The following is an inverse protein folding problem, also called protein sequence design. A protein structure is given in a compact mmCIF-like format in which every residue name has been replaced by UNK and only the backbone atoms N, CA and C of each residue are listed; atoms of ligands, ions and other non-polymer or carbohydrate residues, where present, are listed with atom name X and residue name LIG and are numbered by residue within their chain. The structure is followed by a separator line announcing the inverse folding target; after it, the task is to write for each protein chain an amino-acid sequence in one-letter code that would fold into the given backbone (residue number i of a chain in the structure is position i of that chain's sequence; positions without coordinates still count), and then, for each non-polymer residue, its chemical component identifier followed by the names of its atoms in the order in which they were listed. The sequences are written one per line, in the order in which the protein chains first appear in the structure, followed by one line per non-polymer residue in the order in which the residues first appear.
data_IF_740357904145
#
_entry.id   IF_740357904145
#
_cell.length_a   1.000
_cell.length_b   1.000
_cell.length_c   1.000
_cell.angle_alpha   90.00
_cell.angle_beta   90.00
_cell.angle_gamma   90.00
#
_symmetry.space_group_name_H-M   'P 1'
#
loop_
_entity.id
_entity.type
_entity.pdbx_description
1 polymer ?
#
# COMPACT_ATOMS: atom_id res chain seq x y z
N UNK A 1 25.35 82.26 25.03
CA UNK A 1 24.00 81.64 23.68
C UNK A 1 24.91 80.91 23.27
N UNK A 2 24.82 79.99 22.86
CA UNK A 2 25.36 78.71 22.46
C UNK A 2 24.36 77.71 21.51
N UNK A 3 24.10 77.90 19.66
CA UNK A 3 23.57 77.40 19.46
C UNK A 3 24.53 76.10 18.62
N UNK A 4 23.96 75.11 18.83
CA UNK A 4 24.44 73.16 18.95
C UNK A 4 23.29 72.97 17.31
N UNK A 5 24.03 73.06 16.08
CA UNK A 5 23.91 72.96 15.04
C UNK A 5 23.34 71.01 15.32
N UNK A 6 22.79 70.25 15.03
CA UNK A 6 22.58 68.50 14.61
C UNK A 6 22.73 68.27 13.53
N UNK A 7 23.81 68.18 13.09
CA UNK A 7 24.28 67.03 11.82
C UNK A 7 22.82 65.49 11.87
N UNK A 8 22.25 65.10 11.11
CA UNK A 8 21.21 64.10 11.10
C UNK A 8 22.29 63.09 9.63
N UNK A 9 22.83 62.04 10.30
CA UNK A 9 23.38 61.12 9.14
C UNK A 9 22.60 60.29 8.78
N UNK A 10 22.44 59.99 7.49
CA UNK A 10 21.26 59.01 6.73
C UNK A 10 21.88 57.78 7.09
N UNK A 11 21.64 56.68 7.72
CA UNK A 11 22.33 55.69 7.00
C UNK A 11 21.55 54.85 5.94
N UNK A 12 21.62 54.87 4.57
CA UNK A 12 20.97 54.26 4.01
C UNK A 12 21.86 52.58 4.10
N UNK A 13 21.00 51.99 4.47
CA UNK A 13 20.93 50.28 4.74
C UNK A 13 20.64 49.59 3.50
N UNK A 14 21.72 49.27 2.48
CA UNK A 14 21.31 48.42 1.52
C UNK A 14 20.99 46.71 1.94
N UNK A 15 19.86 46.42 1.97
CA UNK A 15 18.97 45.14 1.87
C UNK A 15 19.92 44.53 0.58
N UNK A 16 20.87 43.41 1.07
CA UNK A 16 21.61 42.46 -0.08
C UNK A 16 20.47 41.33 0.28
N UNK A 17 19.62 41.24 -0.97
CA UNK A 17 18.72 40.02 -0.97
C UNK A 17 19.37 38.94 -1.62
N UNK A 18 20.28 38.11 -0.89
CA UNK A 18 20.83 36.75 -0.78
C UNK A 18 20.05 35.72 -1.43
N UNK A 19 20.56 35.66 -2.80
CA UNK A 19 19.80 34.57 -3.71
C UNK A 19 19.52 33.36 -3.11
N UNK A 20 18.88 32.48 -2.13
CA UNK A 20 18.98 31.17 -1.84
C UNK A 20 19.80 30.51 -2.78
N UNK A 21 21.07 30.13 -2.25
CA UNK A 21 21.44 28.71 -2.84
C UNK A 21 20.69 27.85 -3.16
N UNK A 22 20.71 26.90 -4.25
CA UNK A 22 19.84 25.34 -4.31
C UNK A 22 20.52 24.33 -3.26
N UNK A 23 20.03 24.63 -2.20
CA UNK A 23 20.41 22.88 -1.43
C UNK A 23 20.62 22.21 -2.33
N UNK A 24 21.69 21.99 -2.51
CA UNK A 24 22.34 20.22 -2.96
C UNK A 24 21.96 19.33 -1.48
N UNK A 25 20.78 19.02 -2.45
CA UNK A 25 20.60 17.51 -1.20
C UNK A 25 21.63 16.52 -1.42
N UNK A 26 22.52 16.26 -0.33
CA UNK A 26 23.52 15.58 -0.30
C UNK A 26 22.53 14.19 -1.03
N UNK A 27 23.09 13.06 -1.91
CA UNK A 27 21.71 12.08 -1.91
C UNK A 27 21.93 10.55 -1.02
N UNK A 28 21.26 10.72 -0.33
CA UNK A 28 20.56 9.61 0.39
C UNK A 28 19.77 8.61 -0.70
N UNK A 29 20.70 7.55 -0.53
CA UNK A 29 20.20 6.18 -1.23
C UNK A 29 18.46 6.37 -1.47
N UNK A 30 18.10 6.15 -2.68
CA UNK A 30 16.83 6.34 -3.21
C UNK A 30 15.86 4.90 -1.68
N UNK A 31 15.04 5.39 -1.47
CA UNK A 31 14.05 4.41 -0.57
C UNK A 31 13.54 2.95 -1.07
N UNK A 32 14.47 1.90 -0.76
CA UNK A 32 14.07 0.39 -1.83
C UNK A 32 12.65 -0.15 -0.88
N UNK A 33 11.88 -0.22 -2.19
CA UNK A 33 10.63 -1.05 -1.90
C UNK A 33 10.31 -2.01 -2.65
N UNK A 34 10.54 -3.18 -1.80
CA UNK A 34 10.59 -4.61 -2.41
C UNK A 34 8.90 -4.90 -2.55
N UNK A 35 8.44 -5.33 -4.19
CA UNK A 35 7.17 -5.73 -4.71
C UNK A 35 7.00 -7.28 -4.59
N UNK A 36 6.83 -8.11 -4.17
CA UNK A 36 6.84 -9.15 -3.63
C UNK A 36 5.19 -9.96 -4.26
N UNK A 37 5.64 -10.43 -5.90
CA UNK A 37 4.13 -10.85 -6.54
C UNK A 37 3.83 -12.56 -6.20
N UNK A 38 2.53 -12.71 -5.73
CA UNK A 38 1.67 -13.70 -5.79
C UNK A 38 2.48 -14.85 -7.06
N UNK A 39 1.97 -16.38 -7.35
CA UNK A 39 2.31 -16.79 -8.20
C UNK A 39 0.79 -16.43 -8.95
N UNK A 40 1.10 -16.18 -10.53
CA UNK A 40 -0.09 -16.22 -11.35
C UNK A 40 -0.96 -17.57 -12.38
N UNK A 41 -1.54 -17.94 -11.30
CA UNK A 41 -2.57 -19.16 -11.50
C UNK A 41 -3.02 -19.21 -12.99
N UNK A 42 -3.04 -19.75 -13.91
CA UNK A 42 -3.53 -20.10 -15.60
C UNK A 42 -5.15 -20.31 -15.15
N UNK A 43 -5.28 -20.85 -14.03
CA UNK A 43 -7.46 -21.55 -14.19
C UNK A 43 -8.01 -20.29 -13.58
N UNK A 44 -7.36 -19.06 -12.83
CA UNK A 44 -8.40 -17.79 -12.62
C UNK A 44 -8.68 -16.81 -13.78
N UNK A 45 -10.05 -16.59 -14.05
CA UNK A 45 -10.41 -16.09 -14.83
C UNK A 45 -9.53 -14.56 -15.30
N UNK A 46 -8.89 -14.17 -16.90
CA UNK A 46 -8.43 -12.99 -17.52
C UNK A 46 -8.01 -12.12 -16.17
N UNK A 47 -7.14 -11.50 -15.95
CA UNK A 47 -7.43 -10.11 -15.32
C UNK A 47 -7.43 -10.28 -13.69
N UNK A 48 -8.10 -11.40 -12.92
CA UNK A 48 -8.17 -11.47 -12.09
C UNK A 48 -6.80 -12.38 -11.38
N UNK A 49 -6.80 -11.66 -10.03
CA UNK A 49 -5.47 -12.51 -9.26
C UNK A 49 -4.31 -12.01 -9.97
N UNK A 50 -4.59 -10.75 -10.66
CA UNK A 50 -2.80 -11.03 -11.44
C UNK A 50 -1.96 -10.05 -10.67
N UNK A 51 -1.17 -10.89 -9.58
CA UNK A 51 -0.33 -10.49 -8.71
C UNK A 51 0.91 -9.56 -9.51
N UNK A 52 1.51 -10.61 -10.55
CA UNK A 52 2.85 -10.20 -11.36
C UNK A 52 2.25 -9.13 -11.88
N UNK A 53 1.20 -8.73 -12.71
CA UNK A 53 0.88 -7.69 -13.79
C UNK A 53 0.84 -6.05 -12.90
N UNK A 54 -0.15 -6.51 -11.82
CA UNK A 54 -0.39 -5.21 -10.61
C UNK A 54 1.06 -4.99 -9.77
N UNK A 55 2.49 -5.72 -9.41
CA UNK A 55 3.49 -5.30 -9.33
C UNK A 55 3.97 -4.82 -9.74
N UNK A 56 4.55 -5.30 -11.36
CA UNK A 56 5.02 -4.44 -12.83
C UNK A 56 4.50 -3.06 -12.73
N UNK A 57 2.77 -2.76 -12.52
CA UNK A 57 2.39 -1.50 -12.47
C UNK A 57 2.69 -0.84 -11.05
N UNK A 58 2.56 -0.96 -10.27
CA UNK A 58 3.09 -0.57 -9.31
C UNK A 58 4.32 0.10 -8.88
N UNK A 59 5.46 -0.83 -9.52
CA UNK A 59 6.62 -0.34 -10.10
C UNK A 59 7.13 0.96 -10.88
N UNK A 60 6.37 0.67 -11.99
CA UNK A 60 6.48 1.59 -12.46
C UNK A 60 5.18 3.16 -11.85
N UNK A 61 4.84 2.72 -11.64
CA UNK A 61 3.82 3.82 -10.68
C UNK A 61 4.27 5.16 -9.52
N UNK A 62 5.23 4.04 -8.58
CA UNK A 62 6.41 4.13 -7.76
C UNK A 62 7.33 5.23 -8.03
N UNK A 63 7.93 4.59 -9.43
CA UNK A 63 8.95 5.66 -9.77
C UNK A 63 8.53 7.00 -10.62
N UNK A 64 7.42 7.24 -10.44
CA UNK A 64 7.04 8.49 -10.88
C UNK A 64 7.24 9.09 -9.27
N UNK A 65 7.55 8.66 -8.20
CA UNK A 65 8.19 9.14 -6.76
C UNK A 65 9.68 9.94 -6.54
N UNK A 66 9.98 10.92 -6.81
CA UNK A 66 11.14 10.85 -6.89
C UNK A 66 12.50 10.09 -5.67
N UNK A 67 13.11 9.68 -5.46
CA UNK A 67 13.58 8.59 -3.88
C UNK A 67 12.97 7.74 -4.28
N UNK A 68 12.81 7.36 -4.66
CA UNK A 68 12.02 5.75 -4.68
C UNK A 68 12.34 4.84 -5.47
N UNK A 69 13.09 3.80 -4.88
CA UNK A 69 13.61 2.52 -5.73
C UNK A 69 12.64 1.20 -5.57
N UNK A 70 11.38 0.42 -6.50
CA UNK A 70 10.78 -0.56 -6.47
C UNK A 70 12.15 -1.22 -6.93
N UNK A 71 11.62 -2.52 -6.47
CA UNK A 71 12.39 -3.96 -6.76
C UNK A 71 11.76 -4.76 -6.47
N UNK A 72 11.47 -5.67 -8.08
CA UNK A 72 10.48 -6.38 -8.18
C UNK A 72 11.07 -8.08 -7.45
N UNK A 73 9.79 -8.92 -7.49
CA UNK A 73 10.30 -10.06 -6.88
C UNK A 73 9.45 -10.92 -7.80
N UNK A 74 9.08 -11.33 -8.70
CA UNK A 74 8.26 -12.13 -9.67
C UNK A 74 7.34 -13.23 -9.28
N UNK A 75 7.99 -13.72 -8.12
CA UNK A 75 7.14 -15.50 -7.87
C UNK A 75 7.51 -15.49 -6.25
N UNK A 76 6.04 -14.93 -5.77
CA UNK A 76 6.15 -15.25 -4.02
C UNK A 76 6.85 -15.25 -3.33
N UNK A 77 8.36 -15.50 -3.26
CA UNK A 77 9.46 -15.57 -2.57
C UNK A 77 11.14 -15.75 -3.36
N UNK A 78 11.81 -14.51 -2.75
CA UNK A 78 12.78 -14.64 -3.87
C UNK A 78 13.51 -15.60 -3.66
N UNK A 79 14.65 -16.42 -4.47
CA UNK A 79 15.89 -17.11 -4.79
C UNK A 79 16.79 -16.75 -3.63
N UNK A 80 17.03 -15.18 -3.64
CA UNK A 80 18.69 -14.12 -2.72
C UNK A 80 17.06 -14.03 -1.93
N UNK A 81 17.59 -13.65 -0.44
CA UNK A 81 16.82 -13.05 0.36
C UNK A 81 17.73 -11.75 0.70
N UNK A 82 19.27 -11.61 -0.06
CA UNK A 82 19.45 -10.32 0.04
C UNK A 82 18.87 -9.05 -0.84
N UNK A 83 18.21 -9.38 -1.32
CA UNK A 83 16.97 -8.48 -2.21
C UNK A 83 16.06 -7.74 -0.69
N UNK A 84 16.05 -8.33 0.35
CA UNK A 84 15.56 -7.37 1.43
C UNK A 84 15.99 -6.43 2.14
N UNK A 85 17.30 -6.64 1.88
CA UNK A 85 18.71 -5.70 2.86
C UNK A 85 18.26 -4.56 2.52
N UNK A 86 18.03 -3.48 3.55
CA UNK A 86 17.79 -2.17 3.36
C UNK A 86 16.38 -2.26 2.46
N UNK A 87 15.31 -2.51 2.92
CA UNK A 87 14.43 -2.36 2.08
C UNK A 87 13.78 -1.80 3.15
N UNK A 88 12.86 -0.18 3.36
CA UNK A 88 12.09 0.65 3.95
C UNK A 88 10.58 -0.37 3.66
N UNK A 89 10.24 -0.67 2.83
CA UNK A 89 9.27 -1.10 2.63
C UNK A 89 9.36 -2.62 1.80
N UNK A 90 7.84 -3.94 2.48
CA UNK A 90 7.99 -4.97 1.59
C UNK A 90 6.60 -4.55 1.27
N UNK A 91 5.88 -4.99 0.24
CA UNK A 91 4.64 -5.07 -0.38
C UNK A 91 4.36 -7.30 -0.69
N UNK A 92 3.44 -7.58 -0.22
CA UNK A 92 2.89 -8.64 -0.57
C UNK A 92 1.45 -8.22 -1.24
N UNK A 93 1.39 -8.91 -2.95
CA UNK A 93 0.22 -8.66 -3.49
C UNK A 93 0.36 -10.40 -3.81
N UNK A 94 -0.36 -11.36 -3.04
CA UNK A 94 -0.65 -12.96 -3.00
C UNK A 94 -1.66 -13.27 -2.79
N UNK A 95 -2.15 -14.75 -3.05
CA UNK A 95 -2.72 -15.43 -2.95
C UNK A 95 -2.83 -15.26 -1.14
N UNK A 96 -4.14 -15.92 -0.59
CA UNK A 96 -4.16 -15.96 1.03
C UNK A 96 -4.79 -17.48 1.25
N UNK A 97 -5.53 -17.39 2.38
CA UNK A 97 -5.68 -18.41 2.92
C UNK A 97 -4.31 -19.29 4.04
N UNK A 98 -3.53 -18.80 4.37
CA UNK A 98 -2.20 -19.24 4.49
C UNK A 98 -1.27 -20.02 3.48
N UNK A 99 -1.34 -19.56 2.61
CA UNK A 99 -0.63 -20.01 1.30
C UNK A 99 0.55 -19.14 1.15
N UNK A 100 0.35 -17.90 1.27
CA UNK A 100 1.45 -16.76 1.15
C UNK A 100 2.69 -17.55 1.52
N UNK A 101 4.05 -17.29 0.16
CA UNK A 101 4.88 -18.03 0.13
C UNK A 101 5.71 -17.45 1.73
N UNK A 102 5.56 -16.56 1.67
CA UNK A 102 6.45 -15.76 3.41
C UNK A 102 6.11 -16.55 4.60
N UNK A 103 4.71 -16.91 4.73
CA UNK A 103 4.27 -18.37 5.55
C UNK A 103 4.74 -19.48 5.88
N UNK A 104 5.27 -19.87 4.40
CA UNK A 104 5.25 -21.52 3.96
C UNK A 104 6.48 -21.77 4.77
N UNK A 105 7.27 -21.03 5.24
CA UNK A 105 8.44 -21.64 5.99
C UNK A 105 8.87 -21.11 7.49
N UNK A 106 9.39 -21.70 8.56
CA UNK A 106 9.53 -20.38 9.37
C UNK A 106 10.76 -19.54 9.31
N UNK A 107 11.33 -19.92 8.38
CA UNK A 107 12.80 -19.38 7.85
C UNK A 107 12.37 -17.58 7.53
N UNK A 108 11.63 -18.11 6.42
CA UNK A 108 10.84 -16.82 5.43
C UNK A 108 9.66 -16.03 7.14
N UNK A 109 9.20 -16.77 7.55
CA UNK A 109 8.76 -15.81 8.59
C UNK A 109 9.38 -15.49 9.40
N UNK A 110 10.86 -15.65 10.20
CA UNK A 110 11.65 -15.01 10.74
C UNK A 110 12.32 -13.91 9.79
N UNK A 111 12.31 -14.06 8.75
CA UNK A 111 12.53 -13.31 8.23
C UNK A 111 12.15 -11.70 7.84
N UNK A 112 10.85 -11.99 7.72
CA UNK A 112 9.49 -10.82 7.59
C UNK A 112 9.47 -10.49 9.29
N UNK A 113 10.00 -11.14 10.34
CA UNK A 113 9.86 -10.66 11.28
C UNK A 113 10.85 -9.90 11.84
N UNK A 114 12.52 -9.99 11.18
CA UNK A 114 13.46 -8.96 11.58
C UNK A 114 13.37 -8.14 10.39
N UNK A 115 13.27 -7.89 9.52
CA UNK A 115 12.41 -6.95 8.66
C UNK A 115 11.67 -5.69 9.46
N UNK A 116 10.70 -6.36 10.24
CA UNK A 116 9.49 -5.64 10.98
C UNK A 116 10.26 -5.03 12.15
N UNK A 117 11.20 -5.67 13.06
CA UNK A 117 12.39 -5.74 14.09
C UNK A 117 13.04 -4.01 13.45
N UNK A 118 13.92 -4.06 12.83
CA UNK A 118 13.97 -3.10 12.04
C UNK A 118 14.03 -1.68 11.52
N UNK A 119 11.95 -1.91 11.51
CA UNK A 119 11.50 -0.93 11.45
C UNK A 119 10.60 -1.14 9.81
N UNK A 120 11.01 -1.69 8.89
CA UNK A 120 10.60 -1.93 7.66
C UNK A 120 9.04 -1.69 7.50
N UNK A 121 8.61 -1.11 6.66
CA UNK A 121 7.12 -0.58 6.44
C UNK A 121 6.66 -2.62 5.83
N UNK A 122 5.34 -2.60 5.98
CA UNK A 122 4.93 -3.86 5.54
C UNK A 122 3.47 -3.34 4.74
N UNK A 123 3.33 -3.35 3.47
CA UNK A 123 1.80 -3.69 2.59
C UNK A 123 1.31 -5.03 2.81
N UNK A 124 -0.03 -4.98 2.54
CA UNK A 124 -0.59 -6.04 2.44
C UNK A 124 -1.99 -5.94 1.08
N UNK A 125 -2.01 -6.48 0.01
CA UNK A 125 -2.73 -6.52 -0.46
C UNK A 125 -3.99 -7.50 -1.22
N UNK A 126 -5.48 -7.43 -0.87
CA UNK A 126 -6.03 -8.02 -1.50
C UNK A 126 -5.97 -9.24 -0.50
N UNK A 127 -5.78 -10.81 -1.41
CA UNK A 127 -5.73 -11.90 -0.51
C UNK A 127 -4.43 -12.00 0.57
N UNK A 128 -3.53 -10.88 0.00
CA UNK A 128 -2.63 -11.23 0.91
C UNK A 128 -3.11 -11.01 2.58
N UNK A 129 -4.11 -10.00 3.02
CA UNK A 129 -4.34 -9.84 4.10
C UNK A 129 -5.00 -11.01 4.61
N UNK A 130 -5.68 -11.83 3.69
CA UNK A 130 -6.09 -13.05 4.50
C UNK A 130 -5.00 -14.40 5.15
N UNK A 131 -4.37 -14.19 6.59
CA UNK A 131 -3.90 -14.97 6.47
C UNK A 131 -4.84 -16.38 7.59
N UNK A 132 -4.09 -17.13 7.39
CA UNK A 132 -4.75 -18.45 7.84
C UNK A 132 -4.95 -18.16 9.76
N UNK A 133 -5.92 -19.07 10.33
CA UNK A 133 -6.24 -19.01 11.81
C UNK A 133 -4.72 -19.25 12.40
N UNK A 134 -3.87 -20.30 11.65
CA UNK A 134 -3.24 -20.12 12.38
C UNK A 134 -1.77 -19.55 12.50
N UNK A 135 -2.03 -18.35 11.83
CA UNK A 135 -1.24 -17.40 11.65
C UNK A 135 -1.45 -16.08 11.99
N UNK A 136 -2.99 -16.22 13.04
CA UNK A 136 -3.27 -14.79 13.42
C UNK A 136 -2.45 -14.38 14.21
N UNK A 137 -1.35 -14.31 15.20
CA UNK A 137 -0.46 -14.00 15.65
C UNK A 137 0.29 -12.86 14.78
N UNK A 138 0.76 -13.69 14.11
CA UNK A 138 1.48 -12.79 12.87
C UNK A 138 0.41 -11.42 11.83
N UNK A 139 -0.49 -12.29 11.50
CA UNK A 139 -1.33 -11.41 11.24
C UNK A 139 -1.57 -9.88 11.63
N UNK A 140 -1.99 -9.97 12.80
CA UNK A 140 -2.35 -9.07 14.21
C UNK A 140 -0.92 -8.28 14.59
N UNK A 141 -0.13 -8.89 14.69
CA UNK A 141 1.69 -8.21 14.73
C UNK A 141 1.80 -7.28 13.40
N UNK A 142 1.62 -7.83 12.16
CA UNK A 142 2.16 -7.31 10.93
C UNK A 142 0.99 -6.25 10.44
N UNK A 143 0.16 -6.94 10.68
CA UNK A 143 -1.20 -6.07 10.07
C UNK A 143 -2.15 -5.39 10.56
N UNK A 144 -2.31 -5.73 12.45
CA UNK A 144 -3.32 -5.34 13.13
C UNK A 144 -4.60 -5.75 12.75
N UNK A 145 -4.74 -6.76 11.88
CA UNK A 145 -5.86 -7.20 11.79
C UNK A 145 -5.73 -8.82 11.36
N UNK A 146 -6.47 -9.67 11.67
CA UNK A 146 -6.83 -10.89 11.48
C UNK A 146 -7.70 -11.47 10.70
N UNK A 147 -7.95 -12.52 9.88
CA UNK A 147 -8.73 -13.22 8.91
C UNK A 147 -9.37 -14.19 10.11
N UNK A 148 -10.19 -14.73 10.54
CA UNK A 148 -10.84 -15.38 11.56
C UNK A 148 -11.90 -16.24 10.99
N UNK A 149 -12.44 -17.51 11.62
CA UNK A 149 -13.48 -18.52 11.20
C UNK A 149 -15.22 -17.63 10.71
N UNK A 150 -15.04 -16.39 12.00
CA UNK A 150 -16.06 -15.44 11.31
C UNK A 150 -16.23 -14.61 9.63
N UNK A 151 -14.57 -14.63 10.17
CA UNK A 151 -14.35 -13.36 8.55
C UNK A 151 -14.88 -14.13 7.44
N UNK A 152 -15.32 -13.31 6.30
CA UNK A 152 -15.52 -13.73 4.95
C UNK A 152 -14.82 -12.84 3.72
N UNK A 153 -14.93 -13.87 2.41
CA UNK A 153 -14.98 -13.32 1.47
C UNK A 153 -15.84 -13.44 0.49
N UNK A 154 -15.97 -12.22 -0.20
CA UNK A 154 -17.07 -11.69 -1.82
C UNK A 154 -16.98 -10.36 -2.32
N UNK A 155 -17.53 -10.83 -3.67
CA UNK A 155 -18.03 -10.00 -4.35
C UNK A 155 -19.02 -9.13 -4.68
N UNK A 156 -18.62 -7.55 -4.37
CA UNK A 156 -19.95 -6.89 -4.06
C UNK A 156 -19.45 -5.38 -4.26
N UNK A 157 -20.69 -4.66 -4.74
CA UNK A 157 -20.42 -3.42 -5.15
C UNK A 157 -19.84 -2.41 -4.20
N UNK A 158 -19.15 -1.66 -4.46
CA UNK A 158 -18.93 -0.94 -2.77
C UNK A 158 -18.75 0.95 -3.40
N UNK A 159 -19.12 1.72 -2.89
CA UNK A 159 -18.90 2.93 -3.31
C UNK A 159 -17.85 3.99 -2.07
N UNK A 160 -17.04 4.71 -2.39
CA UNK A 160 -15.85 5.09 -1.66
C UNK A 160 -15.97 6.49 -1.55
N UNK A 161 -16.66 7.68 -1.15
CA UNK A 161 -16.66 8.97 -1.58
C UNK A 161 -15.95 9.69 -0.20
N UNK A 162 -15.28 8.89 0.92
CA UNK A 162 -15.22 9.63 2.15
C UNK A 162 -13.90 9.51 2.89
N UNK A 163 -12.91 9.71 3.08
CA UNK A 163 -11.36 9.77 3.20
C UNK A 163 -11.30 10.35 4.48
N UNK A 164 -10.71 9.76 5.98
CA UNK A 164 -10.00 10.71 6.86
C UNK A 164 -9.10 11.32 6.27
N UNK A 165 -8.81 12.29 7.74
CA UNK A 165 -7.33 13.13 7.39
C UNK A 165 -6.31 12.28 7.55
N UNK A 166 -5.72 11.51 7.05
CA UNK A 166 -5.02 10.99 6.95
C UNK A 166 -3.31 11.15 6.11
N UNK A 167 -2.62 11.12 6.21
CA UNK A 167 -1.47 10.78 4.65
C UNK A 167 -1.97 10.50 3.33
N UNK A 168 -2.15 9.34 3.43
CA UNK A 168 -2.41 7.97 2.61
C UNK A 168 -3.69 8.34 2.02
N UNK A 169 -4.70 9.46 3.04
CA UNK A 169 -5.95 9.73 2.05
C UNK A 169 -5.67 11.16 1.23
N UNK A 170 -4.77 11.51 0.72
CA UNK A 170 -4.27 12.69 0.63
C UNK A 170 -4.35 12.67 -1.10
N UNK A 171 -5.19 13.68 -1.54
CA UNK A 171 -5.80 13.64 -3.14
C UNK A 171 -6.45 12.27 -3.62
N UNK A 172 -6.85 11.60 -2.59
CA UNK A 172 -7.53 10.60 -3.20
C UNK A 172 -9.26 11.25 -3.67
N UNK A 173 -9.54 10.68 -4.49
CA UNK A 173 -10.74 11.16 -5.26
C UNK A 173 -11.80 9.76 -4.99
N UNK A 174 -13.47 10.11 -4.93
CA UNK A 174 -14.28 8.69 -4.97
C UNK A 174 -13.68 8.22 -6.37
N UNK A 175 -14.22 7.16 -5.73
CA UNK A 175 -14.45 5.84 -6.51
C UNK A 175 -15.60 4.63 -6.31
N UNK A 176 -16.08 3.94 -7.09
CA UNK A 176 -16.65 2.85 -7.35
C UNK A 176 -16.69 1.86 -7.93
N UNK A 177 -16.52 0.43 -7.63
CA UNK A 177 -16.26 -0.49 -8.18
C UNK A 177 -17.06 -1.81 -7.21
N UNK A 178 -17.19 -2.84 -8.45
CA UNK A 178 -17.67 -4.21 -8.01
C UNK A 178 -16.23 -5.14 -7.79
N UNK A 179 -15.76 -5.59 -6.55
CA UNK A 179 -14.43 -5.90 -6.58
C UNK A 179 -14.88 -6.91 -5.49
N UNK A 180 -13.63 -7.74 -5.49
CA UNK A 180 -13.17 -8.79 -4.10
C UNK A 180 -12.81 -8.41 -3.11
N UNK A 181 -13.66 -8.75 -2.02
CA UNK A 181 -13.59 -8.07 -0.32
C UNK A 181 -13.23 -8.84 0.56
N UNK A 182 -12.61 -8.61 1.57
CA UNK A 182 -12.71 -9.09 2.88
C UNK A 182 -13.26 -8.22 3.91
N UNK A 183 -14.65 -9.30 4.76
CA UNK A 183 -15.18 -8.75 5.75
C UNK A 183 -14.86 -9.57 6.75
N UNK A 184 -15.70 -8.76 8.08
CA UNK A 184 -15.50 -8.95 9.48
C UNK A 184 -14.35 -9.92 9.94
N UNK A 185 -13.00 -8.94 9.71
CA UNK A 185 -11.82 -8.74 10.00
C UNK A 185 -11.79 -8.61 11.56
N UNK A 186 -10.82 -9.65 12.56
CA UNK A 186 -10.67 -9.08 13.73
C UNK A 186 -9.43 -8.17 13.84
N UNK A 187 -9.48 -7.02 14.54
CA UNK A 187 -8.76 -6.30 15.03
C UNK A 187 -7.85 -5.96 16.18
N UNK A 188 -6.60 -5.72 16.19
CA UNK A 188 -5.81 -5.29 17.55
C UNK A 188 -6.96 -4.74 18.50
N UNK A 189 -7.04 -5.17 19.60
CA UNK A 189 -7.63 -4.50 20.85
C UNK A 189 -7.61 -3.18 20.79
N UNK A 190 -8.98 -2.71 21.09
CA UNK A 190 -9.37 -1.23 20.90
C UNK A 190 -9.16 -0.59 19.88
N UNK A 191 -8.50 -1.60 18.51
CA UNK A 191 -8.40 -0.52 17.55
C UNK A 191 -7.11 0.39 17.81
N UNK A 192 -5.76 0.21 18.46
CA UNK A 192 -4.43 0.58 18.59
C UNK A 192 -3.80 0.80 17.70
N UNK A 193 -3.47 1.89 17.60
CA UNK A 193 -2.74 2.25 16.37
C UNK A 193 -3.34 1.88 15.04
N UNK A 194 -3.95 1.66 14.74
CA UNK A 194 -5.45 1.10 13.44
C UNK A 194 -5.94 2.65 12.96
N UNK A 195 -5.59 2.99 11.83
CA UNK A 195 -6.63 4.51 11.33
C UNK A 195 -7.32 3.60 9.85
N UNK A 196 -8.66 3.28 10.50
CA UNK A 196 -9.60 3.34 8.66
C UNK A 196 -9.41 3.82 7.95
N UNK A 197 -9.11 3.89 6.77
CA UNK A 197 -9.18 4.70 5.34
C UNK A 197 -10.33 4.29 4.74
N UNK A 198 -10.50 3.24 4.44
CA UNK A 198 -11.83 2.88 3.43
C UNK A 198 -12.75 2.02 3.91
N UNK A 199 -13.98 2.14 4.11
CA UNK A 199 -15.20 1.65 4.40
C UNK A 199 -15.87 0.42 3.58
N UNK A 200 -16.33 -0.59 3.72
CA UNK A 200 -17.53 -1.32 2.70
C UNK A 200 -18.77 -0.64 2.27
N UNK A 201 -19.15 -0.26 1.38
CA UNK A 201 -20.84 -0.18 1.40
C UNK A 201 -21.62 -1.17 1.85
N UNK A 202 -21.03 -2.18 1.90
CA UNK A 202 -22.09 -3.24 2.76
C UNK A 202 -21.96 -3.50 4.00
N UNK A 203 -23.16 -3.14 4.08
CA UNK A 203 -23.68 -3.15 5.87
C UNK A 203 -23.98 -4.52 6.10
N UNK A 204 -23.62 -4.81 7.39
CA UNK A 204 -24.35 -5.87 7.86
C UNK A 204 -23.91 -7.19 7.41
N UNK A 205 -22.76 -7.65 6.89
CA UNK A 205 -22.18 -8.65 6.70
C UNK A 205 -21.86 -9.42 8.23
N UNK A 206 -22.46 -9.20 9.21
CA UNK A 206 -22.61 -9.60 10.47
C UNK A 206 -21.26 -9.16 11.27
N UNK A 207 -21.04 -8.08 10.99
CA UNK A 207 -20.25 -7.32 12.23
C UNK A 207 -21.04 -6.54 13.18
N UNK A 208 -20.99 -7.35 14.53
CA UNK A 208 -21.51 -6.47 15.72
C UNK A 208 -22.20 -5.23 15.62
N UNK A 209 -23.14 -4.90 15.44
CA UNK A 209 -23.86 -3.14 15.56
C UNK A 209 -24.04 -2.86 13.93
N UNK A 210 -23.80 -3.66 13.21
CA UNK A 210 -24.55 -3.05 11.82
C UNK A 210 -23.32 -1.84 11.16
N UNK A 211 -22.14 -1.57 11.64
CA UNK A 211 -20.86 -1.16 10.92
C UNK A 211 -20.47 -1.57 9.67
N UNK A 212 -20.01 -0.37 8.79
CA UNK A 212 -19.49 -1.14 7.72
C UNK A 212 -18.23 -1.95 8.01
N UNK A 213 -17.76 -2.65 7.07
CA UNK A 213 -16.52 -3.50 7.25
C UNK A 213 -15.15 -2.77 6.81
N UNK A 214 -14.25 -2.55 7.35
CA UNK A 214 -13.21 -1.62 7.02
C UNK A 214 -12.50 -2.69 5.73
N UNK A 215 -11.96 -1.96 4.97
CA UNK A 215 -11.50 -2.57 3.74
C UNK A 215 -10.23 -1.95 3.16
N UNK A 216 -10.17 -1.11 3.73
CA UNK A 216 -8.58 -0.16 3.75
C UNK A 216 -7.99 0.39 5.56
N UNK A 217 -6.82 -0.24 5.78
CA UNK A 217 -6.38 0.49 7.13
C UNK A 217 -4.58 0.84 6.87
N UNK A 218 -4.23 2.10 7.78
CA UNK A 218 -3.06 1.39 8.28
C UNK A 218 -3.32 1.22 9.76
N UNK A 219 -1.72 0.83 10.23
CA UNK A 219 -1.17 0.45 11.32
C UNK A 219 0.13 1.35 11.60
N UNK A 220 -0.29 1.83 12.94
CA UNK A 220 1.40 2.14 13.23
C UNK A 220 0.99 1.26 14.65
N UNK A 221 2.86 0.33 14.12
CA UNK A 221 2.89 -0.56 15.27
C UNK A 221 3.84 -0.03 16.25
N UNK A 222 3.44 -1.37 17.69
CA UNK A 222 4.28 -1.13 18.32
C UNK A 222 5.75 -0.90 18.40
N UNK A 223 6.26 -1.37 17.39
CA UNK A 223 7.77 -1.82 17.23
C UNK A 223 8.17 -0.24 16.53
N UNK A 224 7.13 0.61 16.52
CA UNK A 224 7.58 2.25 15.71
C UNK A 224 7.63 2.36 13.93
N UNK A 225 7.25 0.83 13.38
CA UNK A 225 6.97 0.44 12.07
C UNK A 225 5.46 1.01 11.57
N UNK A 226 5.08 1.01 10.26
CA UNK A 226 4.34 1.49 9.39
C UNK A 226 3.58 0.14 8.98
N UNK A 227 2.02 -0.34 8.65
CA UNK A 227 1.83 -1.21 7.66
C UNK A 227 0.58 -0.77 7.31
N UNK A 228 0.10 -0.79 5.83
CA UNK A 228 -1.21 -0.46 5.20
C UNK A 228 -1.64 -2.12 4.75
N UNK A 229 -2.94 -1.91 4.66
CA UNK A 229 -3.62 -2.92 4.24
C UNK A 229 -4.55 -2.84 3.43
N UNK A 230 -4.68 -3.30 2.56
CA UNK A 230 -6.42 -2.92 1.24
C UNK A 230 -6.45 -4.06 0.55
N UNK A 231 -7.76 -5.06 1.01
CA UNK A 231 -8.44 -6.31 0.68
C UNK A 231 -8.97 -5.84 -0.64
N UNK A 232 -8.97 -4.79 -1.61
CA UNK A 232 -9.09 -4.47 -2.70
C UNK A 232 -8.75 -5.51 -3.70
N UNK A 233 -8.43 -5.45 -5.01
CA UNK A 233 -7.54 -5.54 -6.45
C UNK A 233 -7.90 -7.08 -6.57
N UNK A 234 -9.08 -7.29 -7.02
CA UNK A 234 -8.89 -8.55 -7.81
C UNK A 234 -8.99 -8.64 -8.88
N UNK A 235 -9.32 -7.76 -8.92
CA UNK A 235 -9.46 -7.34 -10.67
C UNK A 235 -7.95 -6.60 -11.41
N UNK A 236 -7.43 -7.07 -12.21
CA UNK A 236 -6.16 -6.00 -12.83
C UNK A 236 -6.89 -4.42 -13.12
N UNK A 237 -8.38 -4.32 -13.88
CA UNK A 237 -8.99 -3.64 -14.26
C UNK A 237 -9.11 -2.51 -13.43
N UNK A 238 -9.04 -2.69 -11.67
CA UNK A 238 -9.40 -2.03 -10.87
C UNK A 238 -8.28 -0.45 -10.90
N UNK A 239 -6.91 -1.14 -11.01
CA UNK A 239 -6.20 -0.16 -11.31
C UNK A 239 -6.32 1.08 -12.60
N UNK A 240 -7.59 1.30 -12.98
CA UNK A 240 -7.94 2.10 -13.99
C UNK A 240 -8.61 3.18 -13.23
N UNK A 241 -9.33 2.74 -11.98
CA UNK A 241 -9.52 4.00 -10.88
C UNK A 241 -8.60 4.46 -10.10
N UNK A 242 -8.64 6.01 -10.25
CA UNK A 242 -7.06 6.50 -9.75
C UNK A 242 -7.50 7.04 -8.58
N UNK A 243 -8.44 7.34 -7.95
CA UNK A 243 -8.59 7.21 -6.67
C UNK A 243 -7.96 6.05 -5.57
N UNK A 244 -8.16 4.57 -6.04
CA UNK A 244 -8.13 3.40 -5.67
C UNK A 244 -6.61 2.95 -5.72
N UNK A 245 -6.23 3.62 -7.11
CA UNK A 245 -4.46 3.44 -7.63
C UNK A 245 -3.44 4.74 -6.70
N UNK A 246 -4.21 5.69 -6.20
CA UNK A 246 -3.58 6.76 -5.41
C UNK A 246 -3.66 6.69 -3.98
N UNK A 247 -4.50 5.98 -3.44
CA UNK A 247 -4.73 5.63 -2.11
C UNK A 247 -3.52 4.33 -1.99
N UNK A 248 -3.49 3.55 -2.47
CA UNK A 248 -2.48 2.26 -2.81
C UNK A 248 -1.39 3.07 -3.03
N UNK A 249 -0.39 3.60 -3.56
CA UNK A 249 0.70 4.44 -4.18
C UNK A 249 0.77 5.16 -2.39
N UNK A 250 -0.08 5.64 -2.19
CA UNK A 250 -0.18 6.92 -0.88
C UNK A 250 0.44 5.75 0.41
N UNK A 251 -0.42 4.63 0.56
CA UNK A 251 -0.19 3.60 1.41
C UNK A 251 0.92 2.97 1.20
N UNK A 252 1.68 2.53 0.30
CA UNK A 252 2.88 1.99 0.36
C UNK A 252 3.93 2.98 0.55
N UNK A 253 3.92 4.08 -0.40
CA UNK A 253 5.41 5.35 0.44
C UNK A 253 4.76 5.49 1.91
N UNK A 254 3.56 5.80 2.25
CA UNK A 254 3.57 6.24 3.97
C UNK A 254 3.88 4.93 4.51
N UNK A 255 4.14 3.67 4.41
CA UNK A 255 4.24 2.77 4.78
C UNK A 255 6.41 2.29 5.29
N UNK A 256 6.54 2.80 3.60
CA UNK A 256 7.84 3.29 3.83
C UNK A 256 8.44 4.18 4.26
N UNK A 257 7.53 4.61 5.52
CA UNK A 257 8.40 6.12 6.27
C UNK A 257 8.21 7.54 5.45
N UNK A 258 7.91 7.23 3.88
CA UNK A 258 7.97 8.66 3.37
C UNK A 258 7.01 9.50 3.46
N UNK A 259 6.96 10.91 2.97
CA UNK A 259 6.35 11.91 2.75
C UNK A 259 5.81 11.50 2.13
N UNK A 260 4.02 11.90 2.13
CA UNK A 260 3.15 11.93 0.91
C UNK A 260 2.81 13.46 0.69
N UNK A 261 2.79 14.01 -0.44
CA UNK A 261 2.82 15.18 -1.17
C UNK A 261 1.12 15.70 -0.41
N UNK A 262 0.98 16.82 -0.35
CA UNK A 262 -0.44 17.33 -0.31
C UNK A 262 -1.65 17.26 -1.54
N UNK A 263 -1.08 16.77 -2.78
CA UNK A 263 -1.76 16.67 -3.79
C UNK A 263 -1.96 14.73 -4.15
N UNK A 264 -1.56 14.33 -2.69
CA UNK A 264 -1.36 12.92 -2.93
C UNK A 264 0.05 12.25 -3.40
N UNK A 265 0.42 11.28 -4.33
CA UNK A 265 2.06 10.67 -4.66
C UNK A 265 1.53 11.00 -6.09
N UNK A 266 2.36 10.72 -7.01
CA UNK A 266 2.30 11.00 -8.14
C UNK A 266 2.07 9.51 -8.81
N UNK A 267 0.70 9.04 -9.41
CA UNK A 267 0.50 7.74 -9.96
C UNK A 267 -0.21 7.69 -11.27
N UNK A 268 0.24 8.74 -12.35
CA UNK A 268 -0.89 8.72 -13.77
C UNK A 268 -0.76 7.44 -14.62
N UNK A 269 -1.24 7.21 -14.95
CA UNK A 269 -1.88 5.99 -16.08
C UNK A 269 -3.10 6.24 -16.68
N UNK A 270 -2.43 5.91 -17.50
CA UNK A 270 -3.83 5.24 -19.06
C UNK A 270 -4.47 3.87 -18.80
N UNK A 271 -5.28 3.50 -19.47
CA UNK A 271 -5.78 2.32 -19.81
C UNK A 271 -4.75 1.51 -20.76
N UNK A 272 -4.00 2.48 -21.47
CA UNK A 272 -3.12 1.55 -22.37
C UNK A 272 -2.08 0.67 -21.47
N UNK A 273 -1.54 1.92 -20.48
CA UNK A 273 -0.10 1.56 -19.66
C UNK A 273 -0.50 0.61 -18.88
N UNK A 274 -1.78 0.51 -17.87
CA UNK A 274 -2.65 -0.31 -17.48
C UNK A 274 -2.39 -1.93 -17.56
N UNK A 275 -3.36 -2.00 -19.19
CA UNK A 275 -3.13 -2.89 -19.80
C UNK A 275 -1.79 -3.81 -20.84
N UNK A 276 -0.74 -2.62 -20.70
CA UNK A 276 0.22 -3.24 -20.65
C UNK A 276 1.20 -4.42 -20.03
N UNK A 277 0.99 -3.91 -18.77
CA UNK A 277 1.58 -5.12 -17.85
C UNK A 277 0.35 -6.12 -17.40
N UNK A 278 -0.19 -6.36 -18.12
CA UNK A 278 -1.69 -7.49 -17.74
C UNK A 278 -1.03 -9.06 -17.89
N UNK A 279 -0.82 -9.89 -17.56
CA UNK A 279 0.03 -10.66 -17.39
C UNK A 279 -0.86 -12.23 -18.52
N UNK A 280 -0.85 -12.73 -19.19
CA UNK A 280 -1.13 -13.36 -20.68
C UNK A 280 -1.79 -14.40 -19.94
N UNK A 281 -2.44 -14.77 -20.08
CA UNK A 281 -3.24 -16.63 -19.84
C UNK A 281 -3.61 -17.09 -21.06
N UNK A 282 -3.10 -18.47 -20.85
CA UNK A 282 -3.66 -19.22 -21.90
C UNK A 282 -5.42 -19.46 -20.78
N UNK A 283 -6.02 -19.15 -21.99
CA UNK A 283 -8.35 -19.91 -21.63
C UNK A 283 -8.05 -21.43 -21.34
N UNK A 284 -8.69 -21.61 -20.35
CA UNK A 284 -8.82 -22.73 -19.80
C UNK A 284 -9.40 -23.46 -21.38
N UNK A 285 -9.58 -24.81 -21.48
CA UNK A 285 -10.02 -25.54 -22.32
C UNK A 285 -11.77 -25.40 -22.15
N UNK A 286 -12.25 -25.34 -22.97
CA UNK A 286 -14.11 -25.35 -23.23
C UNK A 286 -14.10 -26.80 -22.12
N UNK A 287 -15.14 -26.39 -21.19
CA UNK A 287 -15.53 -27.42 -20.33
C UNK A 287 -16.16 -28.12 -21.55
N UNK A 288 -16.35 -29.77 -21.42
CA UNK A 288 -16.48 -30.89 -22.54
C UNK A 288 -18.12 -30.57 -21.50
N UNK A 289 -19.23 -31.38 -22.13
CA UNK A 289 -20.28 -31.28 -21.89
C UNK A 289 -20.15 -32.26 -21.25
N UNK A 290 -20.10 -33.65 -20.27
CA UNK A 290 -20.37 -34.67 -20.34
C UNK A 290 -21.80 -34.72 -20.50
N UNK A 291 -21.71 -36.25 -21.71
CA UNK A 291 -22.87 -36.97 -22.14
C UNK A 291 -23.77 -36.86 -20.60
#
# INVERSE_FOLDING_TARGET
MNRFSRRALDFVAAFAMGVPSPLVMNGADPAKIVLVAGEVKQVDKPGHHDYLGGCRLMAALLRQSEGVEPVLVEKDWPADEAVFEGAEAVVFYTDGGGKQACLSHPGRIARIEDLVKQGAGLTLLHQAVEFSPAFAKQSLAWSGAAYTPLSARGHWDSSHDSFPGHPVSRGVIPWKINDGWLNRLHFVDGMTGITPLVWSSKTGGGAPGGTPDIVAWTYDRPDGGRSFSFSGLDAHAAWELEGMRRLVINGILWSAGLEIPAAGAPCAADKALIDSFLTPRTPPPPKVKKP
#
